data_IF_023927697446
#
_entry.id   IF_023927697446
#
_cell.length_a   1.000
_cell.length_b   1.000
_cell.length_c   1.000
_cell.angle_alpha   90.00
_cell.angle_beta   90.00
_cell.angle_gamma   90.00
#
_symmetry.space_group_name_H-M   'P 1'
#
loop_
_entity.id
_entity.type
_entity.pdbx_description
1 polymer ?
#
# COMPACT_ATOMS: atom_id res chain seq x y z
N UNK A 1 -6.10 -2.64 10.38
CA UNK A 1 -5.62 -3.84 10.84
C UNK A 1 -6.40 -4.49 9.64
N UNK A 2 -7.73 -4.91 9.61
CA UNK A 2 -8.93 -5.30 8.82
C UNK A 2 -8.27 -4.88 7.13
N UNK A 3 -8.05 -3.88 6.90
CA UNK A 3 -7.51 -3.31 5.58
C UNK A 3 -6.41 -3.69 5.20
N UNK A 4 -5.20 -3.82 6.15
CA UNK A 4 -4.14 -4.26 5.97
C UNK A 4 -4.36 -5.80 5.72
N UNK A 5 -4.83 -6.75 6.38
CA UNK A 5 -5.27 -8.43 5.72
C UNK A 5 -5.59 -7.91 4.30
N UNK A 6 -6.44 -7.41 3.74
CA UNK A 6 -7.04 -7.66 2.57
C UNK A 6 -5.69 -6.69 1.29
N UNK A 7 -5.25 -5.88 1.94
CA UNK A 7 -4.02 -5.53 0.95
C UNK A 7 -2.97 -6.34 0.70
N UNK A 8 -2.47 -7.21 2.02
CA UNK A 8 -1.76 -8.26 1.82
C UNK A 8 -2.45 -9.68 0.79
N UNK A 9 -3.41 -9.44 0.55
CA UNK A 9 -3.70 -10.67 -0.38
C UNK A 9 -3.62 -9.88 -1.64
N UNK A 10 -3.51 -8.92 -1.84
CA UNK A 10 -3.43 -7.61 -3.30
C UNK A 10 -2.68 -8.07 -4.10
N UNK A 11 -1.36 -9.29 -4.02
CA UNK A 11 -0.81 -9.54 -4.77
C UNK A 11 -1.59 -10.57 -5.69
N UNK A 12 -2.78 -11.48 -5.46
CA UNK A 12 -2.95 -12.84 -5.58
C UNK A 12 -3.97 -12.70 -6.83
N UNK A 13 -4.95 -11.11 -7.03
CA UNK A 13 -5.45 -10.78 -7.83
C UNK A 13 -4.61 -10.23 -9.09
N UNK A 14 -3.40 -9.91 -8.65
CA UNK A 14 -3.01 -9.59 -9.65
C UNK A 14 -1.77 -10.71 -10.37
N UNK A 15 -1.79 -11.76 -9.91
CA UNK A 15 -0.59 -12.37 -10.13
C UNK A 15 -1.76 -13.63 -10.94
N UNK A 16 -3.45 -13.65 -10.95
CA UNK A 16 -4.39 -14.30 -11.18
C UNK A 16 -4.68 -13.49 -12.75
N UNK A 17 -4.44 -12.49 -13.05
CA UNK A 17 -4.67 -11.73 -14.26
C UNK A 17 -3.77 -11.98 -15.00
N UNK A 18 -2.39 -12.12 -14.25
CA UNK A 18 -0.99 -12.47 -15.39
C UNK A 18 -1.49 -14.03 -15.90
N UNK A 19 -1.91 -14.76 -14.57
CA UNK A 19 -2.65 -16.07 -15.64
C UNK A 19 -3.30 -16.03 -16.99
N UNK A 20 -4.31 -15.22 -16.91
CA UNK A 20 -4.91 -15.09 -18.07
C UNK A 20 -4.41 -15.28 -19.50
N UNK A 21 -2.84 -14.36 -19.63
CA UNK A 21 -1.86 -14.07 -20.31
C UNK A 21 -2.06 -12.39 -20.54
N UNK A 22 -2.24 -11.49 -19.82
CA UNK A 22 -2.58 -10.67 -19.56
C UNK A 22 -1.14 -10.21 -18.74
N UNK A 23 -0.16 -8.97 -19.74
CA UNK A 23 1.04 -9.54 -19.19
C UNK A 23 1.08 -7.89 -18.08
N UNK A 24 2.26 -7.84 -17.35
CA UNK A 24 2.39 -7.77 -15.89
C UNK A 24 1.89 -5.88 -15.45
N UNK A 25 2.42 -5.25 -16.54
CA UNK A 25 2.23 -3.52 -16.52
C UNK A 25 0.33 -3.58 -16.65
N UNK A 26 0.22 -4.47 -17.61
CA UNK A 26 -1.27 -4.15 -18.04
C UNK A 26 -2.47 -4.92 -16.93
N UNK A 27 -1.79 -5.73 -16.19
CA UNK A 27 -2.66 -6.51 -15.14
C UNK A 27 -2.32 -5.09 -13.83
N UNK A 28 -1.28 -4.18 -14.15
CA UNK A 28 -1.99 -3.04 -12.96
C UNK A 28 -2.85 -2.05 -13.37
N UNK A 29 -2.72 -1.94 -14.89
CA UNK A 29 -3.33 -0.80 -15.36
C UNK A 29 -5.25 -1.30 -15.06
N UNK A 30 -5.64 -2.84 -15.56
CA UNK A 30 -6.60 -3.03 -15.59
C UNK A 30 -7.04 -2.78 -14.10
N UNK A 31 -7.09 -3.57 -13.08
CA UNK A 31 -7.05 -3.06 -12.05
C UNK A 31 -7.50 -1.96 -11.15
N UNK A 32 -6.44 -1.39 -11.58
CA UNK A 32 -6.83 0.25 -11.29
C UNK A 32 -7.60 0.92 -12.08
N UNK A 33 -7.74 1.02 -13.41
CA UNK A 33 -8.45 1.52 -14.33
C UNK A 33 -10.44 0.96 -14.25
N UNK A 34 -10.40 0.03 -13.40
CA UNK A 34 -11.76 -0.74 -13.67
C UNK A 34 -12.49 0.49 -12.42
N UNK A 35 -12.45 0.33 -10.89
CA UNK A 35 -12.94 1.08 -10.40
C UNK A 35 -13.29 2.60 -10.60
N UNK A 36 -12.79 2.99 -11.99
CA UNK A 36 -12.90 4.29 -12.36
C UNK A 36 -14.29 4.34 -12.70
N UNK A 37 -15.01 3.51 -13.05
CA UNK A 37 -16.20 3.06 -14.15
C UNK A 37 -17.40 3.54 -12.82
N UNK A 38 -16.84 3.36 -11.87
CA UNK A 38 -18.04 3.50 -10.58
C UNK A 38 -17.63 4.65 -9.93
N UNK A 39 -16.15 4.73 -9.41
CA UNK A 39 -15.98 6.14 -8.75
C UNK A 39 -15.65 7.57 -9.34
N UNK A 40 -15.31 7.12 -10.77
CA UNK A 40 -15.62 8.82 -11.58
C UNK A 40 -16.93 9.48 -12.13
N UNK A 41 -17.94 8.90 -12.03
CA UNK A 41 -19.18 9.52 -11.82
C UNK A 41 -19.73 9.78 -10.65
N UNK A 42 -19.35 8.97 -9.69
CA UNK A 42 -19.47 9.64 -8.12
C UNK A 42 -19.33 10.99 -7.91
N UNK A 43 -17.89 10.78 -8.39
CA UNK A 43 -16.65 12.00 -7.99
C UNK A 43 -17.50 13.45 -8.80
N UNK A 44 -18.45 13.31 -10.02
CA UNK A 44 -18.54 14.23 -10.97
C UNK A 44 -19.56 14.64 -10.42
N UNK A 45 -20.36 14.22 -10.16
CA UNK A 45 -21.64 14.31 -9.78
C UNK A 45 -22.03 15.09 -7.96
N UNK A 46 -20.54 14.83 -7.26
CA UNK A 46 -19.89 15.93 -6.31
C UNK A 46 -18.96 16.95 -6.38
N UNK A 47 -19.08 17.24 -7.78
CA UNK A 47 -17.92 18.54 -7.91
C UNK A 47 -18.31 19.40 -6.78
N UNK A 48 -18.90 20.20 -6.64
CA UNK A 48 -18.83 21.00 -5.49
C UNK A 48 -17.57 20.30 -4.13
N UNK A 49 -17.66 19.54 -4.11
CA UNK A 49 -16.40 18.77 -3.11
C UNK A 49 -14.84 19.04 -3.48
N UNK A 50 -14.88 19.02 -4.60
CA UNK A 50 -13.15 19.90 -5.17
C UNK A 50 -13.50 21.69 -5.10
N UNK A 51 -14.41 22.13 -4.90
CA UNK A 51 -14.46 23.87 -4.89
C UNK A 51 -13.14 24.04 -3.46
N UNK A 52 -12.87 23.70 -2.82
CA UNK A 52 -12.17 23.78 -1.46
C UNK A 52 -10.87 23.39 -1.31
N UNK A 53 -10.72 21.66 -1.95
CA UNK A 53 -9.56 21.12 -1.62
C UNK A 53 -9.19 20.82 -2.75
N UNK A 54 -9.18 21.37 -3.98
CA UNK A 54 -9.15 20.62 -5.58
C UNK A 54 -7.04 20.39 -5.39
N UNK A 55 -6.32 21.35 -5.60
CA UNK A 55 -5.61 20.82 -5.45
C UNK A 55 -4.49 20.18 -4.31
N UNK A 56 -4.88 20.22 -3.17
CA UNK A 56 -4.36 19.26 -2.29
C UNK A 56 -4.92 18.16 -2.34
N UNK A 57 -6.27 17.58 -2.97
CA UNK A 57 -6.88 16.48 -3.33
C UNK A 57 -6.33 15.90 -4.40
N UNK A 58 -5.33 16.85 -5.45
CA UNK A 58 -4.46 16.01 -6.80
C UNK A 58 -3.16 15.99 -6.22
N UNK A 59 -2.63 16.86 -5.31
CA UNK A 59 -1.14 16.65 -4.75
C UNK A 59 -1.00 15.23 -4.16
N UNK A 60 -1.96 14.95 -3.01
CA UNK A 60 -1.88 13.98 -2.55
C UNK A 60 -2.22 12.51 -3.20
N UNK A 61 -3.63 12.98 -4.32
CA UNK A 61 -4.01 11.63 -5.13
C UNK A 61 -2.27 11.17 -6.58
N UNK A 62 -1.36 12.46 -6.45
CA UNK A 62 -0.73 12.46 -7.65
C UNK A 62 0.09 11.21 -6.72
N UNK A 63 0.47 11.69 -5.31
CA UNK A 63 1.41 11.28 -4.77
C UNK A 63 1.45 9.56 -4.55
N UNK A 64 -0.07 9.21 -3.93
CA UNK A 64 -0.04 8.16 -3.19
C UNK A 64 -0.72 7.16 -4.86
N UNK A 65 -1.27 7.91 -6.23
CA UNK A 65 -1.34 7.41 -7.41
C UNK A 65 0.05 6.58 -7.56
N UNK A 66 1.07 7.32 -7.62
CA UNK A 66 2.06 6.82 -7.84
C UNK A 66 3.13 5.79 -7.17
N UNK A 67 2.86 6.29 -5.72
CA UNK A 67 2.93 5.04 -5.20
C UNK A 67 2.28 3.86 -5.09
N UNK A 68 1.10 3.35 -5.52
CA UNK A 68 0.34 2.43 -5.73
C UNK A 68 0.58 2.05 -7.23
N UNK A 69 1.14 2.46 -8.20
CA UNK A 69 1.73 2.22 -9.50
C UNK A 69 2.63 1.64 -9.08
N UNK A 70 3.80 1.57 -8.38
CA UNK A 70 4.78 1.51 -7.97
C UNK A 70 4.61 0.20 -6.98
N UNK A 71 3.72 0.57 -6.28
CA UNK A 71 4.15 -0.84 -5.48
C UNK A 71 3.06 -2.29 -6.24
N UNK A 72 1.94 -2.00 -6.44
CA UNK A 72 1.52 -2.75 -7.32
C UNK A 72 2.67 -3.26 -8.44
N UNK A 73 3.10 -2.24 -9.21
CA UNK A 73 4.31 -3.24 -10.39
C UNK A 73 5.47 -4.29 -9.48
N UNK A 74 5.94 -3.63 -8.69
CA UNK A 74 6.81 -4.63 -7.41
C UNK A 74 6.17 -5.68 -7.40
N UNK A 75 5.12 -5.78 -6.96
CA UNK A 75 4.60 -7.25 -6.48
C UNK A 75 4.70 -8.45 -7.76
N UNK A 76 4.94 -8.15 -9.05
CA UNK A 76 5.11 -8.57 -10.29
C UNK A 76 6.51 -8.71 -10.78
N UNK A 77 7.06 -7.85 -10.43
CA UNK A 77 8.66 -7.84 -10.68
C UNK A 77 9.63 -8.35 -9.76
N UNK A 78 9.37 -8.28 -8.64
CA UNK A 78 10.18 -9.17 -7.50
C UNK A 78 9.41 -10.10 -6.90
N UNK A 79 9.82 -11.07 -5.65
CA UNK A 79 9.23 -11.47 -4.82
C UNK A 79 8.04 -10.32 -3.92
N UNK A 80 7.02 -11.18 -3.46
CA UNK A 80 6.13 -10.67 -3.35
C UNK A 80 7.07 -10.38 -1.60
N UNK A 81 7.69 -10.89 -0.95
CA UNK A 81 8.16 -11.04 -0.01
C UNK A 81 8.93 -9.62 0.13
N UNK A 82 9.57 -9.62 -1.01
CA UNK A 82 10.71 -8.32 -1.15
C UNK A 82 10.28 -6.96 -1.07
N UNK A 83 9.32 -6.94 -2.25
CA UNK A 83 8.25 -5.86 -2.67
C UNK A 83 7.58 -5.33 -1.12
N UNK A 84 7.22 -6.66 -0.83
CA UNK A 84 6.39 -6.06 0.94
C UNK A 84 7.35 -5.19 1.75
N UNK A 85 8.49 -5.95 1.71
CA UNK A 85 9.83 -5.82 2.76
C UNK A 85 10.07 -4.15 2.45
N UNK A 86 10.68 -3.86 1.08
CA UNK A 86 10.97 -2.48 0.68
C UNK A 86 9.85 -1.23 1.07
N UNK A 87 9.01 -1.68 1.05
CA UNK A 87 7.68 -0.98 0.90
C UNK A 87 7.59 -0.50 2.75
N UNK A 88 7.59 -1.68 3.28
CA UNK A 88 7.13 -1.45 5.13
C UNK A 88 8.70 -0.67 6.01
N UNK A 89 9.44 -0.19 4.94
CA UNK A 89 10.88 1.03 5.63
C UNK A 89 9.56 2.41 6.08
N UNK A 90 8.50 2.16 5.24
CA UNK A 90 7.64 3.33 5.37
C UNK A 90 7.21 3.97 6.62
N UNK A 91 7.40 3.08 7.80
CA UNK A 91 7.09 3.53 9.15
C UNK A 91 8.16 4.59 9.59
N UNK A 92 9.38 4.16 9.22
CA UNK A 92 10.36 5.25 9.59
C UNK A 92 10.48 6.66 8.66
N UNK A 93 10.36 6.70 7.41
CA UNK A 93 9.68 7.59 6.44
C UNK A 93 8.57 8.43 7.33
N UNK A 94 7.39 7.59 7.43
CA UNK A 94 6.08 8.14 7.83
C UNK A 94 6.64 8.91 9.56
N UNK A 95 7.59 8.60 10.17
CA UNK A 95 8.04 8.75 11.43
C UNK A 95 8.81 10.17 11.28
N UNK A 96 9.62 10.15 10.35
CA UNK A 96 10.71 11.18 10.01
C UNK A 96 9.81 12.73 9.44
N UNK A 97 8.95 12.54 8.46
CA UNK A 97 7.96 13.03 7.84
C UNK A 97 6.90 14.24 9.08
N UNK A 98 6.64 12.81 10.04
CA UNK A 98 5.63 13.03 11.15
C UNK A 98 5.98 14.16 12.01
N UNK A 99 7.48 13.83 12.38
CA UNK A 99 8.50 15.05 13.54
C UNK A 99 8.47 16.17 12.64
N UNK A 100 9.36 16.13 11.34
CA UNK A 100 9.78 17.56 10.64
C UNK A 100 8.42 18.39 10.65
N UNK A 101 7.82 17.65 9.88
CA UNK A 101 6.28 18.67 9.06
C UNK A 101 5.28 18.91 10.19
N UNK A 102 5.01 17.53 10.63
CA UNK A 102 3.96 17.50 11.75
C UNK A 102 4.15 17.88 12.91
N UNK A 103 5.20 18.16 13.43
CA UNK A 103 4.95 18.31 14.76
C UNK A 103 4.90 16.80 15.69
N UNK A 104 4.54 15.76 15.26
CA UNK A 104 4.32 14.44 15.78
C UNK A 104 5.75 14.47 17.23
N UNK A 105 4.92 14.69 18.05
CA UNK A 105 6.06 14.10 19.14
C UNK A 105 6.38 12.93 19.39
N UNK A 106 7.65 12.61 19.10
CA UNK A 106 8.53 11.40 19.33
C UNK A 106 8.61 10.64 19.99
N UNK A 107 7.79 9.72 20.85
CA UNK A 107 7.73 8.58 21.98
C UNK A 107 8.82 7.85 22.35
N UNK A 108 9.93 7.54 23.38
CA UNK A 108 10.52 6.01 23.46
C UNK A 108 9.59 5.38 23.19
N UNK A 109 8.05 4.77 23.10
CA UNK A 109 7.27 3.73 22.76
C UNK A 109 7.62 3.55 21.35
N UNK A 110 7.14 4.48 20.52
CA UNK A 110 7.16 5.02 19.24
C UNK A 110 8.68 4.37 18.47
N UNK A 111 9.48 4.61 19.04
CA UNK A 111 10.73 4.34 18.65
C UNK A 111 11.00 3.06 19.30
N UNK A 112 10.80 2.27 20.46
CA UNK A 112 10.34 0.63 20.46
C UNK A 112 10.16 0.35 19.15
N UNK A 113 8.49 0.48 19.46
CA UNK A 113 7.67 -0.41 18.33
C UNK A 113 8.40 -0.19 16.58
N UNK A 114 8.93 1.23 16.14
CA UNK A 114 9.64 0.94 15.26
C UNK A 114 11.15 -0.03 15.46
N UNK A 115 11.55 -0.22 16.62
CA UNK A 115 12.94 -0.89 16.34
C UNK A 115 12.31 -2.33 16.49
N UNK A 116 11.22 -2.80 17.33
CA UNK A 116 10.91 -4.03 17.11
C UNK A 116 10.05 -4.03 15.11
N UNK A 117 9.97 -3.60 14.59
CA UNK A 117 9.40 -3.84 13.07
C UNK A 117 10.37 -3.81 12.67
N UNK A 118 11.26 -3.30 12.91
CA UNK A 118 13.13 -3.46 12.33
C UNK A 118 13.26 -4.81 12.07
N UNK A 119 13.76 -4.91 13.28
CA UNK A 119 14.52 -6.49 14.11
C UNK A 119 12.99 -7.42 13.33
N UNK A 120 12.08 -6.87 13.10
CA UNK A 120 11.24 -8.36 12.54
C UNK A 120 11.42 -8.35 11.15
N UNK A 121 11.49 -7.11 10.29
CA UNK A 121 11.92 -6.99 8.88
C UNK A 121 13.42 -7.95 8.95
N UNK A 122 14.14 -7.64 9.46
CA UNK A 122 15.31 -8.29 9.32
C UNK A 122 15.46 -9.87 9.65
N UNK A 123 14.81 -10.15 10.16
CA UNK A 123 14.27 -11.50 10.62
C UNK A 123 13.28 -12.30 9.36
N UNK A 124 12.80 -11.30 8.74
CA UNK A 124 11.98 -12.32 7.50
C UNK A 124 12.98 -11.96 6.33
N UNK A 125 14.05 -11.01 6.10
CA UNK A 125 14.66 -10.66 4.96
C UNK A 125 16.09 -12.39 5.25
N UNK A 126 16.41 -12.38 6.67
CA UNK A 126 17.48 -13.38 6.87
C UNK A 126 17.12 -14.58 6.57
N UNK A 127 15.98 -15.12 6.23
CA UNK A 127 15.82 -17.16 5.93
C UNK A 127 15.50 -16.97 4.46
N UNK A 128 15.78 -16.22 3.48
CA UNK A 128 15.56 -16.15 1.63
C UNK A 128 17.02 -17.06 1.44
N UNK A 129 16.86 -17.69 1.08
CA UNK A 129 18.25 -18.93 0.37
C UNK A 129 18.50 -17.89 -0.85
N UNK A 130 17.51 -16.72 -1.14
CA UNK A 130 17.66 -16.55 -2.79
C UNK A 130 18.78 -15.25 -2.12
N UNK A 131 20.06 -15.30 -1.16
CA UNK A 131 21.24 -14.52 -1.55
C UNK A 131 21.72 -14.02 -3.10
N UNK A 132 21.30 -14.98 -3.78
CA UNK A 132 21.40 -15.02 -5.44
C UNK A 132 20.76 -14.05 -6.35
N UNK A 133 19.89 -13.65 -6.37
CA UNK A 133 19.30 -12.94 -6.60
C UNK A 133 19.49 -11.63 -6.83
N UNK A 134 20.27 -10.62 -7.79
CA UNK A 134 21.13 -8.91 -7.38
C UNK A 134 19.39 -8.26 -7.43
N UNK A 135 19.60 -7.01 -6.57
CA UNK A 135 18.56 -5.89 -6.70
C UNK A 135 17.91 -5.82 -8.19
N UNK A 136 16.39 -5.62 -8.79
CA UNK A 136 16.23 -5.24 -9.58
C UNK A 136 15.37 -4.30 -9.51
N UNK A 137 14.70 -3.78 -10.39
CA UNK A 137 13.78 -2.71 -10.73
C UNK A 137 12.02 -2.54 -9.38
N UNK A 138 12.18 -4.21 -9.39
CA UNK A 138 10.53 -3.79 -8.41
C UNK A 138 10.76 -3.54 -7.15
N UNK A 139 12.41 -4.05 -6.61
CA UNK A 139 13.05 -3.06 -4.94
C UNK A 139 13.31 -1.99 -5.03
N UNK A 140 13.33 -1.12 -5.99
CA UNK A 140 13.21 0.21 -6.05
C UNK A 140 12.11 0.93 -6.30
N UNK A 141 11.26 -0.15 -6.89
CA UNK A 141 9.95 0.77 -7.42
C UNK A 141 9.39 0.25 -5.80
N UNK A 142 9.62 -0.80 -4.86
CA UNK A 142 8.87 -1.18 -3.60
C UNK A 142 9.31 0.28 -2.51
N UNK A 143 10.64 0.37 -2.89
CA UNK A 143 11.46 1.53 -1.95
C UNK A 143 10.81 2.89 -1.88
N UNK A 144 10.08 3.40 -3.28
CA UNK A 144 10.11 4.53 -3.67
C UNK A 144 8.89 4.59 -3.43
N UNK A 145 7.92 3.62 -3.63
CA UNK A 145 6.21 3.67 -3.00
C UNK A 145 6.12 3.94 -1.59
N UNK A 146 7.26 3.14 -1.03
CA UNK A 146 6.98 3.30 0.68
C UNK A 146 7.22 5.04 1.15
N UNK A 147 7.99 5.73 0.64
CA UNK A 147 8.51 7.19 0.13
C UNK A 147 7.45 7.95 -0.18
N UNK A 148 6.56 7.67 -1.27
CA UNK A 148 5.76 8.40 -1.85
C UNK A 148 4.30 8.14 -1.40
N UNK A 149 4.16 7.15 -0.67
CA UNK A 149 2.62 7.14 0.24
C UNK A 149 2.76 7.68 1.25
N UNK A 150 4.17 7.43 2.00
CA UNK A 150 4.43 8.37 3.70
C UNK A 150 4.41 10.25 3.13
N UNK A 151 4.80 10.67 1.95
CA UNK A 151 4.34 11.60 1.68
C UNK A 151 2.83 12.40 1.56
N UNK A 152 2.33 11.74 0.82
CA UNK A 152 0.98 11.57 0.45
C UNK A 152 -0.08 11.38 1.81
N UNK A 153 0.35 10.30 2.74
CA UNK A 153 -0.25 10.41 4.07
C UNK A 153 0.06 11.67 5.07
N UNK A 154 1.11 12.74 4.82
CA UNK A 154 1.51 13.75 5.70
C UNK A 154 0.78 14.36 5.14
N UNK A 155 0.65 14.91 3.98
CA UNK A 155 -0.23 15.80 3.41
C UNK A 155 -1.95 15.64 3.51
N UNK A 156 -1.99 14.55 3.49
CA UNK A 156 -3.29 13.84 3.85
C UNK A 156 -4.11 14.02 5.25
N UNK A 157 -3.04 14.12 6.21
CA UNK A 157 -3.14 14.38 7.47
C UNK A 157 -3.47 15.44 8.01
N UNK A 158 -2.89 16.53 7.44
CA UNK A 158 -3.31 18.27 7.15
C UNK A 158 -4.23 19.02 6.89
N UNK A 159 -4.54 17.91 5.92
CA UNK A 159 -5.75 18.38 4.95
C UNK A 159 -7.12 17.39 5.39
N UNK A 160 -8.02 17.88 6.54
CA UNK A 160 -9.40 17.06 7.05
C UNK A 160 -10.13 17.38 5.95
N UNK A 161 -9.73 18.49 5.12
CA UNK A 161 -11.01 19.34 4.09
C UNK A 161 -11.15 18.22 2.71
N UNK A 162 -9.80 17.50 2.69
CA UNK A 162 -10.22 16.27 1.47
C UNK A 162 -11.47 14.99 1.15
N UNK A 163 -12.02 15.42 0.49
CA UNK A 163 -12.65 14.61 0.82
C UNK A 163 -12.87 13.03 -0.30
N UNK A 164 -13.08 11.80 0.16
CA UNK A 164 -12.67 10.79 0.53
C UNK A 164 -12.72 10.28 -1.84
N UNK A 165 -14.27 10.61 -1.58
CA UNK A 165 -14.75 9.92 -3.26
C UNK A 165 -13.67 10.88 -4.42
N UNK A 166 -13.31 12.45 -3.97
CA UNK A 166 -12.21 13.21 -5.56
C UNK A 166 -10.95 12.54 -4.87
N UNK A 167 -10.77 12.19 -3.57
CA UNK A 167 -9.21 11.52 -3.31
C UNK A 167 -8.84 10.22 -4.14
N UNK A 168 -10.38 9.45 -3.87
CA UNK A 168 -10.10 7.86 -4.60
C UNK A 168 -10.11 8.07 -5.77
N UNK A 169 -10.70 8.82 -6.27
CA UNK A 169 -10.95 9.24 -8.21
C UNK A 169 -9.49 9.27 -8.68
N UNK A 170 -8.82 10.32 -8.36
CA UNK A 170 -7.30 11.23 -8.36
C UNK A 170 -6.44 9.73 -8.21
N UNK A 171 -6.38 8.93 -6.79
CA UNK A 171 -5.45 8.13 -6.66
C UNK A 171 -5.77 6.83 -7.70
N UNK A 172 -7.08 6.41 -8.27
CA UNK A 172 -6.51 5.54 -9.06
C UNK A 172 -6.52 5.92 -10.63
N UNK A 173 -6.78 7.04 -10.97
CA UNK A 173 -6.76 7.93 -12.13
C UNK A 173 -4.65 8.06 -12.20
N UNK A 174 -4.50 8.24 -11.20
CA UNK A 174 -2.72 8.21 -11.27
C UNK A 174 -2.33 7.17 -11.55
N UNK A 175 -3.20 5.99 -10.89
CA UNK A 175 -2.37 4.66 -10.65
C UNK A 175 -2.48 4.01 -12.14
N UNK A 176 -3.52 4.38 -12.75
CA UNK A 176 -3.82 3.83 -13.99
C UNK A 176 -2.95 4.38 -15.23
N UNK A 177 -2.74 6.27 -14.71
CA UNK A 177 -1.82 6.74 -15.98
C UNK A 177 -0.73 6.20 -15.67
N UNK A 178 0.16 5.90 -14.29
CA UNK A 178 1.47 5.57 -14.15
C UNK A 178 1.39 4.17 -14.41
N UNK A 179 0.80 3.31 -14.27
CA UNK A 179 0.75 2.20 -14.96
C UNK A 179 1.05 1.90 -16.65
N UNK A 180 -0.09 2.61 -17.04
CA UNK A 180 0.42 3.39 -18.73
C UNK A 180 1.66 3.95 -19.14
N UNK A 181 2.09 4.81 -18.40
CA UNK A 181 3.66 5.29 -18.44
C UNK A 181 4.27 4.00 -18.20
N UNK A 182 4.19 3.26 -17.87
CA UNK A 182 5.48 1.97 -17.71
C UNK A 182 5.64 0.98 -18.59
N UNK A 183 4.17 0.83 -19.26
CA UNK A 183 3.90 0.06 -20.69
C UNK A 183 4.40 0.85 -21.48
N UNK A 184 4.65 2.25 -21.94
CA UNK A 184 5.03 2.65 -22.99
C UNK A 184 6.55 3.11 -22.85
N UNK A 185 6.94 3.19 -21.01
CA UNK A 185 8.30 3.60 -21.27
C UNK A 185 9.40 2.48 -20.85
N UNK A 186 8.73 1.65 -20.08
CA UNK A 186 9.97 0.68 -19.31
C UNK A 186 9.38 -0.95 -20.10
N UNK A 187 8.22 -1.35 -20.34
CA UNK A 187 8.03 -2.45 -20.77
C UNK A 187 7.92 -2.57 -22.53
N UNK A 188 8.50 -3.40 -23.01
CA UNK A 188 8.20 -3.54 -24.13
C UNK A 188 6.83 -4.44 -24.21
N UNK A 189 6.40 -4.32 -23.71
CA UNK A 189 4.71 -5.16 -23.74
C UNK A 189 4.01 -4.90 -25.06
N UNK A 190 3.34 -6.11 -25.91
CA UNK A 190 2.32 -5.80 -27.06
C UNK A 190 1.09 -5.34 -26.54
N UNK A 191 0.30 -4.67 -27.19
CA UNK A 191 -0.61 -4.40 -26.96
C UNK A 191 -1.74 -5.37 -26.61
N UNK A 192 -2.58 -5.55 -25.95
CA UNK A 192 -3.32 -6.12 -25.60
C UNK A 192 -4.87 -6.84 -26.44
N UNK A 193 -4.62 -7.82 -27.04
CA UNK A 193 -5.86 -7.94 -27.67
C UNK A 193 -7.02 -8.33 -26.78
N UNK A 194 -8.18 -7.39 -26.89
CA UNK A 194 -9.57 -7.50 -25.92
C UNK A 194 -10.72 -8.77 -25.89
N UNK A 195 -10.21 -9.86 -26.62
CA UNK A 195 -10.09 -11.14 -27.08
C UNK A 195 -9.63 -11.87 -25.08
N UNK A 196 -8.07 -11.47 -24.98
CA UNK A 196 -7.64 -11.82 -23.67
C UNK A 196 -7.86 -11.71 -22.73
N UNK A 197 -8.32 -10.20 -22.77
CA UNK A 197 -8.52 -9.40 -21.14
C UNK A 197 -10.37 -9.67 -20.85
N UNK A 198 -11.40 -10.04 -21.84
CA UNK A 198 -12.95 -9.92 -21.69
C UNK A 198 -13.27 -11.35 -20.54
N UNK A 199 -12.43 -12.61 -20.29
CA UNK A 199 -12.75 -13.36 -19.84
C UNK A 199 -12.42 -12.96 -17.90
N UNK A 200 -11.16 -12.20 -17.98
CA UNK A 200 -10.42 -11.64 -16.64
C UNK A 200 -11.38 -10.89 -15.97
N UNK A 201 -12.80 -9.86 -16.51
CA UNK A 201 -13.32 -8.83 -16.54
C UNK A 201 -13.84 -9.32 -15.18
N UNK A 202 -14.86 -9.79 -14.71
CA UNK A 202 -15.53 -10.73 -13.73
C UNK A 202 -14.85 -10.35 -12.59
N UNK A 203 -13.50 -11.22 -12.49
CA UNK A 203 -12.63 -11.12 -11.43
C UNK A 203 -11.99 -10.24 -11.47
N UNK A 204 -11.53 -9.29 -12.20
CA UNK A 204 -10.75 -7.95 -12.11
C UNK A 204 -11.73 -7.06 -11.31
N UNK A 205 -13.11 -7.13 -11.75
CA UNK A 205 -14.45 -6.21 -11.30
C UNK A 205 -14.58 -6.36 -9.95
N UNK A 206 -14.94 -7.40 -9.22
CA UNK A 206 -14.75 -8.31 -8.16
C UNK A 206 -13.65 -7.95 -7.00
N UNK A 207 -12.53 -8.02 -7.31
CA UNK A 207 -11.30 -7.56 -6.47
C UNK A 207 -10.99 -6.03 -6.32
N UNK A 208 -11.26 -5.30 -7.16
CA UNK A 208 -10.88 -4.18 -7.36
C UNK A 208 -11.96 -2.91 -7.25
N UNK A 209 -13.38 -3.39 -7.75
CA UNK A 209 -14.46 -2.42 -7.37
C UNK A 209 -15.28 -2.51 -6.02
N UNK A 210 -15.25 -4.32 -5.56
CA UNK A 210 -15.69 -4.80 -4.17
C UNK A 210 -14.82 -4.61 -3.25
N UNK A 211 -13.72 -4.89 -3.30
CA UNK A 211 -12.79 -5.13 -2.17
C UNK A 211 -12.21 -4.37 -2.06
N UNK A 212 -11.11 -4.05 -2.93
CA UNK A 212 -10.17 -2.71 -2.90
C UNK A 212 -10.64 -1.22 -2.54
N UNK A 213 -11.71 -1.20 -3.33
CA UNK A 213 -11.74 0.36 -3.48
C UNK A 213 -12.51 0.59 -1.80
N UNK A 214 -13.54 0.26 -1.36
CA UNK A 214 -13.96 0.61 0.29
C UNK A 214 -12.62 0.85 0.99
N UNK A 215 -11.55 -1.06 0.80
CA UNK A 215 -10.40 -0.58 1.38
C UNK A 215 -9.67 0.96 1.08
N UNK A 216 -9.89 1.46 0.23
CA UNK A 216 -8.63 3.07 -0.03
C UNK A 216 -9.19 3.46 1.02
N UNK A 217 -10.56 3.57 0.55
CA UNK A 217 -11.60 4.71 1.52
C UNK A 217 -11.25 4.58 2.92
N UNK A 218 -11.30 3.12 3.72
CA UNK A 218 -10.55 3.33 4.69
C UNK A 218 -9.63 3.75 4.82
N UNK A 219 -8.39 3.30 4.35
CA UNK A 219 -7.10 3.78 4.56
C UNK A 219 -6.97 5.04 4.88
N UNK A 220 -7.64 5.89 3.63
CA UNK A 220 -7.18 6.97 3.75
C UNK A 220 -7.96 7.83 4.98
N UNK A 221 -9.07 7.70 4.96
CA UNK A 221 -10.08 8.36 6.18
C UNK A 221 -9.07 8.12 7.60
N UNK A 222 -8.77 6.71 7.70
CA UNK A 222 -7.35 6.39 8.68
C UNK A 222 -6.06 7.58 8.50
N UNK A 223 -5.56 7.78 7.37
CA UNK A 223 -4.66 8.78 7.64
C UNK A 223 -4.98 10.24 8.17
N UNK A 224 -6.45 10.67 7.42
CA UNK A 224 -6.72 11.95 7.78
C UNK A 224 -6.33 11.95 9.52
N UNK A 225 -7.17 10.96 10.19
CA UNK A 225 -7.27 10.94 11.80
C UNK A 225 -5.53 10.68 12.29
N UNK A 226 -5.09 9.74 12.18
CA UNK A 226 -3.73 9.03 12.70
C UNK A 226 -2.60 9.62 11.54
N UNK A 227 -1.64 9.96 12.74
CA UNK A 227 -0.13 10.62 12.24
C UNK A 227 0.13 9.27 11.25
N UNK A 228 1.29 9.58 9.78
CA UNK A 228 1.45 8.80 8.50
C UNK A 228 2.51 7.52 9.69
N UNK A 229 3.39 7.65 10.60
CA UNK A 229 4.24 6.58 11.05
C UNK A 229 3.54 5.39 11.50
N UNK A 230 2.24 6.22 12.45
CA UNK A 230 1.29 5.00 13.02
C UNK A 230 0.27 4.33 11.97
N UNK A 231 0.03 5.09 10.88
CA UNK A 231 -0.81 4.14 9.48
C UNK A 231 -0.07 3.49 9.34
N UNK A 232 0.95 3.76 8.56
CA UNK A 232 2.04 2.44 8.39
C UNK A 232 2.56 1.43 9.50
N UNK A 233 2.49 1.75 10.88
CA UNK A 233 2.34 0.44 11.60
C UNK A 233 1.51 -0.48 11.54
N UNK A 234 0.37 -0.12 11.74
CA UNK A 234 -1.29 -0.48 11.62
C UNK A 234 -1.38 -1.32 10.56
N UNK A 235 -0.83 -0.86 9.13
CA UNK A 235 -0.83 -1.33 7.93
C UNK A 235 -0.13 -2.59 7.66
N UNK A 236 1.31 -2.84 8.30
CA UNK A 236 2.26 -3.78 8.70
C UNK A 236 1.01 -5.10 8.89
N UNK A 237 0.00 -5.01 9.53
CA UNK A 237 -0.67 -6.48 9.40
C UNK A 237 -1.11 -6.70 7.74
N UNK A 238 -0.36 -6.48 6.82
CA UNK A 238 -0.80 -6.48 5.31
C UNK A 238 0.75 -7.36 5.12
N UNK A 239 1.96 -7.23 6.04
CA UNK A 239 2.98 -7.89 5.29
C UNK A 239 3.28 -9.41 5.81
N UNK A 240 2.43 -9.16 7.08
CA UNK A 240 2.18 -10.81 7.72
C UNK A 240 1.30 -11.59 7.07
N UNK A 241 0.04 -11.18 6.40
CA UNK A 241 -0.61 -11.56 5.57
C UNK A 241 -0.40 -12.15 4.16
N UNK A 242 0.35 -11.31 3.89
CA UNK A 242 0.90 -11.33 2.49
C UNK A 242 1.82 -12.80 2.32
N UNK A 243 2.89 -12.53 3.52
CA UNK A 243 3.86 -13.71 3.49
C UNK A 243 3.34 -15.06 3.80
N UNK A 244 2.14 -14.83 4.81
CA UNK A 244 1.55 -16.20 4.85
C UNK A 244 0.97 -16.67 3.85
N UNK A 245 0.36 -15.91 3.18
CA UNK A 245 -0.55 -16.30 1.96
C UNK A 245 0.67 -16.97 0.86
N UNK A 246 1.70 -16.22 0.59
CA UNK A 246 2.49 -16.27 -0.38
C UNK A 246 3.30 -17.59 0.04
N UNK A 247 3.73 -18.16 0.96
CA UNK A 247 4.03 -18.88 1.74
C UNK A 247 3.42 -20.37 1.62
N UNK A 248 1.82 -20.05 1.50
CA UNK A 248 1.09 -21.17 1.38
C UNK A 248 0.58 -21.70 0.03
N UNK A 249 0.04 -20.50 -1.12
CA UNK A 249 -0.01 -20.40 -2.14
C UNK A 249 0.94 -20.83 -2.89
N UNK A 250 2.26 -20.00 -2.93
CA UNK A 250 3.23 -20.04 -3.81
C UNK A 250 4.50 -20.98 -3.24
N UNK A 251 4.80 -22.60 -3.87
CA UNK A 251 5.71 -23.07 -3.02
C UNK A 251 7.56 -22.70 -3.07
N UNK A 252 7.31 -21.91 -3.92
CA UNK A 252 8.75 -21.16 -3.93
C UNK A 252 8.95 -19.89 -2.53
N UNK A 253 7.95 -19.53 -2.50
CA UNK A 253 7.88 -18.34 -1.46
C UNK A 253 7.48 -19.55 0.19
N UNK A 254 7.54 -20.61 0.58
CA UNK A 254 7.70 -20.83 1.81
C UNK A 254 8.63 -20.32 3.01
N UNK A 255 7.51 -20.01 4.17
CA UNK A 255 8.19 -19.45 5.32
C UNK A 255 9.07 -20.22 5.90
N UNK A 256 10.54 -19.90 6.32
CA UNK A 256 11.36 -20.23 7.46
C UNK A 256 11.44 -20.26 8.72
N UNK A 257 11.85 -21.35 9.65
CA UNK A 257 11.72 -20.68 11.15
C UNK A 257 11.48 -18.95 11.63
N UNK A 258 12.88 -18.54 11.05
CA UNK A 258 13.17 -17.32 11.63
C UNK A 258 12.09 -16.57 10.73
N UNK A 259 11.42 -16.24 9.49
CA UNK A 259 10.38 -15.65 9.26
C UNK A 259 9.74 -15.62 9.96
N UNK A 260 9.04 -16.66 10.27
CA UNK A 260 7.83 -16.70 11.03
C UNK A 260 8.14 -15.74 13.03
N UNK A 261 9.00 -15.90 13.47
CA UNK A 261 10.01 -14.89 14.40
C UNK A 261 9.96 -13.77 14.12
N UNK A 262 10.03 -13.45 12.59
CA UNK A 262 10.24 -12.00 11.97
C UNK A 262 8.35 -11.56 12.00
N UNK A 263 7.21 -12.19 11.62
CA UNK A 263 6.11 -11.98 11.29
C UNK A 263 5.81 -11.81 12.64
N UNK A 264 6.09 -12.61 13.80
CA UNK A 264 5.48 -12.35 15.16
C UNK A 264 5.77 -11.34 15.60
N UNK A 265 7.62 -10.33 15.36
CA UNK A 265 7.77 -9.56 15.72
C UNK A 265 7.23 -8.29 15.60
N UNK A 266 6.58 -8.63 13.98
CA UNK A 266 5.96 -7.26 13.42
C UNK A 266 4.44 -7.19 13.74
N UNK A 267 3.66 -8.23 14.06
CA UNK A 267 2.20 -8.37 14.75
C UNK A 267 2.59 -7.53 16.41
N UNK A 268 3.46 -7.72 16.96
CA UNK A 268 3.97 -7.15 18.20
C UNK A 268 4.17 -5.57 17.97
N UNK A 269 5.23 -4.98 16.89
CA UNK A 269 4.69 -3.65 17.19
C UNK A 269 3.58 -3.17 16.68
N UNK A 270 2.98 -3.70 16.19
CA UNK A 270 1.57 -3.27 15.73
C UNK A 270 0.91 -3.18 17.18
N UNK A 271 0.75 -3.90 18.08
CA UNK A 271 -0.13 -4.17 19.00
C UNK A 271 0.42 -3.07 20.16
N UNK A 272 1.93 -3.00 20.02
CA UNK A 272 2.37 -1.96 21.15
C UNK A 272 2.16 -0.24 20.90
N UNK A 273 2.07 -0.09 19.60
CA UNK A 273 1.48 1.09 19.48
C UNK A 273 0.16 1.39 19.73
N UNK A 274 -0.58 0.16 19.47
CA UNK A 274 -2.08 0.11 19.41
C UNK A 274 -2.75 0.33 21.37
N UNK A 275 -1.62 -0.38 22.14
CA UNK A 275 -1.76 -0.27 23.12
C UNK A 275 -1.57 1.27 24.13
N UNK A 276 -0.31 1.37 23.55
CA UNK A 276 0.32 3.05 23.83
C UNK A 276 -0.52 4.06 23.73
N UNK A 277 -1.18 4.07 22.29
CA UNK A 277 -2.08 4.99 22.53
C UNK A 277 -3.86 4.57 22.63
N UNK A 278 -3.57 4.01 23.72
CA UNK A 278 -4.77 3.67 24.18
C UNK A 278 -4.79 4.22 25.74
N UNK A 279 -3.54 4.06 26.78
CA UNK A 279 -3.27 4.31 27.78
C UNK A 279 -2.75 6.09 27.40
N UNK A 280 -2.30 6.94 26.57
CA UNK A 280 -2.07 7.96 26.83
C UNK A 280 -3.61 8.54 26.71
N UNK A 281 -4.68 8.08 26.01
CA UNK A 281 -6.07 8.77 25.72
C UNK A 281 -6.84 8.78 27.08
N UNK A 282 -6.26 7.80 28.06
CA UNK A 282 -6.91 7.54 29.37
C UNK A 282 -6.24 8.22 30.24
N UNK A 283 -5.09 8.89 30.41
CA UNK A 283 -4.32 9.40 31.02
C UNK A 283 -4.19 11.22 30.86
N UNK A 284 -4.88 11.50 29.36
CA UNK A 284 -5.51 12.58 29.22
C UNK A 284 -6.94 13.25 29.96
N UNK A 285 -7.70 12.40 30.17
CA UNK A 285 -8.75 12.70 30.99
C UNK A 285 -9.19 12.02 32.63
N UNK A 286 -8.05 12.38 33.06
CA UNK A 286 -7.84 12.25 34.65
C UNK A 286 -7.43 13.64 35.42
N UNK A 287 -8.42 14.25 36.33
CA UNK A 287 -7.78 16.10 36.31
C UNK A 287 -6.64 15.97 37.07
#
# INVERSE_FOLDING_TARGET
>A
MISGGIWGLYWIPLREIEGYGIPTYWSVFFINACPLILILPLSLLKISHFRTSFWPTLQVGLLIGIAFTFYASALLETTIMRATLMFYISPIWGTIIGYFFLSEPFTRARLLSICIAIVGLVLLLSGTNNSSYPLNIGDLFAFLSGILFSCGSSILKHRPDIKMIPLTSFVYIFTSVGAFLLIIFISNEPLINIKTFLPSIPYVFMWSTVILLPSFMIVFKVSQILFPGRVAILLMSEVVVAIISASVLVPEERMFYLQWLGALAIITAGFTELVIAKFKKKSSYIP
#
